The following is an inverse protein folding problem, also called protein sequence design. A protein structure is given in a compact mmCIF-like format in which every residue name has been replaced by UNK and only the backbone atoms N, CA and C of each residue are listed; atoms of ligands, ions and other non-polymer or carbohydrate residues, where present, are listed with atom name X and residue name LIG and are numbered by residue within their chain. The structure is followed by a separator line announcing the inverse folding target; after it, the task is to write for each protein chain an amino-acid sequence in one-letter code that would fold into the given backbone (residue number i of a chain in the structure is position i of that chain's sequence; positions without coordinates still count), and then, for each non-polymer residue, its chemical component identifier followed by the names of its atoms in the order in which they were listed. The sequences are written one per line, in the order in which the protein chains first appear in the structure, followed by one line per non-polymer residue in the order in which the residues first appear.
data_IF_405426724028
#
_entry.id   IF_405426724028
#
_cell.length_a   1.000
_cell.length_b   1.000
_cell.length_c   1.000
_cell.angle_alpha   90.00
_cell.angle_beta   90.00
_cell.angle_gamma   90.00
#
_symmetry.space_group_name_H-M   'P 1'
#
loop_
_entity.id
_entity.type
_entity.pdbx_description
1 polymer ?
#
# COMPACT_ATOMS: atom_id res chain seq x y z
N UNK A 1 -9.61 -1.49 -32.46
CA UNK A 1 -7.82 -0.83 -32.07
C UNK A 1 -7.91 -0.81 -30.84
N UNK A 2 -8.34 0.21 -30.37
CA UNK A 2 -7.86 0.77 -28.65
C UNK A 2 -7.97 -0.50 -27.83
N UNK A 3 -9.07 -1.07 -27.88
CA UNK A 3 -9.44 -1.88 -27.01
C UNK A 3 -8.60 -3.20 -26.95
N UNK A 4 -7.69 -3.02 -28.66
CA UNK A 4 -6.65 -4.40 -28.33
C UNK A 4 -5.59 -4.37 -27.87
N UNK A 5 -4.85 -2.94 -28.24
CA UNK A 5 -4.11 -2.18 -27.49
C UNK A 5 -3.88 -2.59 -25.98
N UNK A 6 -4.85 -2.77 -25.24
CA UNK A 6 -5.71 -2.56 -23.61
C UNK A 6 -5.56 -3.97 -23.51
N UNK A 7 -5.40 -4.57 -24.39
CA UNK A 7 -5.73 -6.19 -24.16
C UNK A 7 -4.44 -7.38 -23.98
N UNK A 8 -4.10 -7.77 -22.62
CA UNK A 8 -2.82 -8.05 -22.01
C UNK A 8 -2.66 -9.71 -23.01
N UNK A 9 -3.80 -10.13 -23.39
CA UNK A 9 -3.60 -11.67 -23.91
C UNK A 9 -3.17 -11.15 -25.40
N UNK A 10 -2.97 -10.17 -25.62
CA UNK A 10 -2.43 -9.94 -27.12
C UNK A 10 -1.41 -9.86 -27.27
N UNK A 11 -0.30 -9.67 -28.06
CA UNK A 11 0.89 -8.42 -28.59
C UNK A 11 0.56 -7.53 -28.69
N UNK A 12 1.48 -6.57 -28.25
CA UNK A 12 1.26 -5.11 -28.72
C UNK A 12 0.63 -4.95 -30.55
N UNK A 13 -0.03 -4.29 -30.81
CA UNK A 13 0.04 -3.75 -32.16
C UNK A 13 1.28 -3.42 -33.11
N UNK A 14 1.96 -3.73 -33.30
CA UNK A 14 2.83 -2.72 -34.30
C UNK A 14 2.47 -1.56 -34.73
N UNK A 15 3.09 -0.19 -34.62
CA UNK A 15 2.14 0.81 -35.02
C UNK A 15 2.59 0.84 -36.23
N UNK A 16 1.66 0.57 -37.17
CA UNK A 16 1.91 1.02 -38.30
C UNK A 16 1.25 2.25 -39.28
N UNK A 17 2.49 2.80 -39.92
CA UNK A 17 1.96 4.17 -40.76
C UNK A 17 0.29 3.98 -41.13
N UNK A 18 0.53 2.98 -41.96
CA UNK A 18 -0.87 2.57 -42.64
C UNK A 18 -2.17 2.77 -42.01
N UNK A 19 -1.86 2.36 -40.55
CA UNK A 19 -3.36 2.17 -39.29
C UNK A 19 -3.61 3.07 -38.80
N UNK A 20 -2.13 4.66 -38.59
CA UNK A 20 -2.48 5.67 -38.08
C UNK A 20 -2.99 6.98 -38.90
N UNK A 21 -3.07 6.67 -40.14
CA UNK A 21 -2.98 8.12 -41.10
C UNK A 21 -3.60 8.61 -41.59
N UNK A 22 -5.04 8.80 -40.14
CA UNK A 22 -5.79 9.72 -40.38
C UNK A 22 -5.33 10.79 -39.28
N UNK A 23 -4.55 12.59 -39.26
CA UNK A 23 -4.03 13.00 -38.47
C UNK A 23 -4.63 13.21 -37.41
N UNK A 24 -6.16 13.03 -37.91
CA UNK A 24 -7.17 13.77 -36.33
C UNK A 24 -7.56 12.33 -35.58
N UNK A 25 -7.50 11.09 -36.56
CA UNK A 25 -7.51 10.09 -35.42
C UNK A 25 -6.25 9.76 -35.04
N UNK A 26 -4.99 9.74 -35.28
CA UNK A 26 -3.74 9.60 -34.60
C UNK A 26 -4.05 10.28 -33.48
N UNK A 27 -4.16 11.43 -33.55
CA UNK A 27 -4.09 12.37 -31.69
C UNK A 27 -4.94 12.04 -30.91
N UNK A 28 -6.24 11.77 -31.74
CA UNK A 28 -7.42 11.52 -30.79
C UNK A 28 -7.10 10.03 -30.19
N UNK A 29 -6.33 9.23 -30.84
CA UNK A 29 -5.94 7.72 -29.79
C UNK A 29 -4.70 7.98 -29.33
N UNK A 30 -3.58 9.06 -29.48
CA UNK A 30 -2.38 9.59 -28.63
C UNK A 30 -2.75 9.71 -27.45
N UNK A 31 -4.01 10.86 -27.46
CA UNK A 31 -4.70 11.25 -26.30
C UNK A 31 -5.40 10.48 -25.38
N UNK A 32 -6.48 9.69 -26.18
CA UNK A 32 -7.06 8.52 -25.15
C UNK A 32 -6.00 7.68 -24.27
N UNK A 33 -5.27 7.11 -25.40
CA UNK A 33 -4.46 6.27 -24.38
C UNK A 33 -3.58 7.06 -23.57
N UNK A 34 -2.92 7.75 -23.73
CA UNK A 34 -2.34 8.45 -22.57
C UNK A 34 -3.29 9.16 -21.39
N UNK A 35 -4.36 9.74 -22.28
CA UNK A 35 -5.28 9.35 -20.59
C UNK A 35 -5.86 8.44 -19.90
N UNK A 36 -6.07 7.12 -20.28
CA UNK A 36 -5.97 6.21 -19.66
C UNK A 36 -4.63 5.39 -18.92
N UNK A 37 -3.67 5.80 -19.65
CA UNK A 37 -2.26 5.78 -18.60
C UNK A 37 -2.32 6.59 -17.07
N UNK A 38 -2.77 7.96 -17.67
CA UNK A 38 -2.93 9.05 -16.50
C UNK A 38 -3.94 9.03 -15.66
N UNK A 39 -4.74 8.09 -15.66
CA UNK A 39 -6.13 7.62 -15.01
C UNK A 39 -5.66 6.47 -14.24
N UNK A 40 -4.93 5.47 -14.62
CA UNK A 40 -4.25 4.38 -14.20
C UNK A 40 -3.50 5.47 -12.68
N UNK A 41 -2.38 5.88 -12.91
CA UNK A 41 -2.00 6.91 -11.99
C UNK A 41 -2.60 7.20 -11.32
N UNK A 42 -3.80 7.93 -11.39
CA UNK A 42 -4.63 8.81 -10.52
C UNK A 42 -5.10 7.73 -9.58
N UNK A 43 -5.78 6.50 -10.02
CA UNK A 43 -6.25 5.37 -9.27
C UNK A 43 -5.40 5.29 -8.32
N UNK A 44 -4.30 4.63 -8.69
CA UNK A 44 -3.45 4.42 -7.62
C UNK A 44 -3.22 5.38 -6.21
N UNK A 45 -2.51 6.37 -6.69
CA UNK A 45 -2.54 8.01 -5.69
C UNK A 45 -4.13 7.90 -5.00
N UNK A 46 -4.74 8.21 -5.29
CA UNK A 46 -6.06 8.01 -4.83
C UNK A 46 -7.02 6.82 -4.45
N UNK A 47 -6.03 5.75 -3.77
CA UNK A 47 -6.71 4.75 -3.72
C UNK A 47 -6.64 4.96 -2.10
N UNK A 48 -7.83 4.76 -1.56
CA UNK A 48 -8.55 4.20 -0.29
C UNK A 48 -7.78 3.50 0.38
N UNK A 49 -7.28 3.43 1.61
CA UNK A 49 -6.34 2.80 2.37
C UNK A 49 -7.27 2.06 3.42
N UNK A 50 -8.53 1.62 3.11
CA UNK A 50 -9.31 1.13 4.24
C UNK A 50 -9.10 -0.04 5.06
N UNK A 51 -7.38 -0.38 4.60
CA UNK A 51 -7.14 -1.78 5.17
C UNK A 51 -7.50 -3.18 4.78
N UNK A 52 -8.71 -3.28 4.16
CA UNK A 52 -9.43 -4.32 2.95
C UNK A 52 -8.21 -4.80 2.01
N UNK A 53 -7.09 -5.43 1.88
CA UNK A 53 -6.91 -6.41 0.48
C UNK A 53 -6.52 -5.41 -0.25
N UNK A 54 -5.39 -4.28 -0.21
CA UNK A 54 -4.87 -2.84 -1.02
C UNK A 54 -4.51 -4.21 -2.48
N UNK A 55 -5.16 -4.72 -3.37
CA UNK A 55 -5.04 -5.11 -4.45
C UNK A 55 -4.97 -4.33 -5.38
N UNK A 56 -3.80 -3.45 -5.99
CA UNK A 56 -3.84 -2.96 -7.39
C UNK A 56 -4.48 -3.83 -8.36
N UNK A 57 -5.46 -3.56 -9.15
CA UNK A 57 -5.88 -3.88 -10.39
C UNK A 57 -5.05 -4.43 -11.12
N UNK A 58 -4.47 -5.90 -11.31
CA UNK A 58 -3.50 -5.80 -12.59
C UNK A 58 -4.19 -6.04 -13.98
N UNK A 59 -5.74 -5.92 -14.12
CA UNK A 59 -6.18 -6.16 -15.35
C UNK A 59 -7.16 -5.41 -15.50
N UNK A 60 -8.49 -5.73 -16.32
CA UNK A 60 -9.19 -4.62 -16.89
C UNK A 60 -8.77 -3.55 -17.08
N UNK A 61 -9.88 -2.29 -18.01
CA UNK A 61 -8.98 -1.22 -18.84
C UNK A 61 -8.93 -0.10 -18.02
N UNK A 62 -8.72 -0.22 -16.78
CA UNK A 62 -8.25 0.77 -16.23
C UNK A 62 -7.09 -0.05 -15.00
N UNK A 63 -6.61 -1.34 -15.35
CA UNK A 63 -5.54 -1.98 -14.34
C UNK A 63 -4.20 -1.79 -15.26
N UNK A 64 -3.61 -1.91 -14.05
CA UNK A 64 -1.52 -1.56 -14.38
C UNK A 64 -1.31 -2.09 -15.74
N UNK A 65 -1.44 -3.27 -16.34
CA UNK A 65 -1.04 -3.58 -16.65
C UNK A 65 -1.45 -2.90 -18.89
N UNK A 66 -2.96 -2.78 -18.61
CA UNK A 66 -3.34 -1.50 -20.01
C UNK A 66 -2.46 -0.49 -19.68
N UNK A 67 -2.68 0.02 -18.62
CA UNK A 67 -1.98 1.22 -18.66
C UNK A 67 -0.48 0.89 -19.00
N UNK A 68 0.26 0.00 -18.98
CA UNK A 68 2.01 -0.26 -19.22
C UNK A 68 1.91 -0.42 -20.79
N UNK A 69 0.68 -1.35 -21.20
CA UNK A 69 0.73 -1.47 -22.32
C UNK A 69 0.04 -0.19 -23.16
N UNK A 70 -0.55 0.61 -22.67
CA UNK A 70 -0.50 2.03 -23.75
C UNK A 70 0.22 3.02 -23.63
N UNK A 71 0.80 2.81 -22.64
CA UNK A 71 3.01 3.70 -22.43
C UNK A 71 3.44 3.16 -23.24
N UNK A 72 3.86 2.02 -23.64
CA UNK A 72 4.73 1.21 -24.40
C UNK A 72 4.59 1.78 -26.02
N UNK A 73 3.24 1.59 -25.85
CA UNK A 73 3.15 1.72 -28.01
C UNK A 73 3.05 3.11 -28.05
N UNK A 74 2.37 3.75 -26.88
CA UNK A 74 2.68 5.64 -27.37
C UNK A 74 4.16 5.82 -27.13
N UNK A 75 4.75 5.29 -26.52
CA UNK A 75 6.54 5.25 -26.93
C UNK A 75 6.83 4.85 -28.37
N UNK A 76 6.64 3.60 -28.68
CA UNK A 76 6.89 3.53 -30.27
C UNK A 76 6.32 4.09 -31.37
N UNK A 77 5.18 4.68 -30.82
CA UNK A 77 4.47 5.27 -31.79
C UNK A 77 5.28 6.68 -31.94
N UNK A 78 6.01 7.11 -31.03
CA UNK A 78 5.93 8.75 -31.24
C UNK A 78 7.77 8.32 -31.77
N UNK A 79 8.38 7.44 -31.45
CA UNK A 79 9.48 6.91 -31.86
C UNK A 79 9.69 6.61 -33.13
N UNK A 80 8.81 5.69 -33.68
CA UNK A 80 8.69 5.29 -34.90
C UNK A 80 7.88 5.46 -36.12
N UNK A 81 6.99 6.83 -35.40
CA UNK A 81 5.98 6.91 -36.63
C UNK A 81 5.65 8.68 -36.73
N UNK A 82 5.85 9.38 -35.52
CA UNK A 82 4.87 10.55 -35.50
C UNK A 82 6.29 11.60 -34.97
N UNK A 83 7.37 11.08 -34.74
CA UNK A 83 8.45 11.99 -34.63
C UNK A 83 8.39 12.99 -33.77
N UNK A 84 7.06 13.56 -32.73
CA UNK A 84 7.28 15.01 -32.63
C UNK A 84 7.84 14.62 -31.06
N UNK A 85 8.92 15.67 -30.85
CA UNK A 85 9.76 15.96 -29.62
C UNK A 85 8.46 16.21 -28.39
N UNK A 86 7.33 16.88 -28.69
CA UNK A 86 6.58 17.55 -27.79
C UNK A 86 6.26 16.22 -26.55
N UNK A 87 5.73 15.18 -27.98
CA UNK A 87 4.56 14.28 -27.29
C UNK A 87 5.65 13.12 -26.31
N UNK A 88 6.81 13.05 -27.39
CA UNK A 88 8.13 12.38 -27.06
C UNK A 88 8.51 12.64 -25.02
N UNK A 89 8.62 14.17 -24.96
CA UNK A 89 8.49 14.94 -23.42
C UNK A 89 7.74 14.19 -22.55
N UNK A 90 6.16 14.44 -23.16
CA UNK A 90 4.76 14.06 -22.51
C UNK A 90 4.83 12.38 -21.92
N UNK A 91 5.32 11.73 -23.14
CA UNK A 91 5.42 9.86 -22.78
C UNK A 91 6.49 9.95 -21.74
N UNK A 92 8.08 10.66 -21.77
CA UNK A 92 8.60 10.38 -20.61
C UNK A 92 8.35 10.80 -19.58
N UNK A 93 7.77 12.13 -19.52
CA UNK A 93 7.32 12.74 -18.23
C UNK A 93 6.60 11.45 -17.81
N UNK A 94 5.57 11.00 -18.38
CA UNK A 94 4.45 10.12 -17.33
C UNK A 94 5.41 8.64 -17.59
N UNK A 95 6.12 8.17 -17.83
CA UNK A 95 6.56 6.95 -17.48
C UNK A 95 7.43 7.25 -16.21
N UNK A 96 8.34 8.58 -16.37
CA UNK A 96 8.99 8.69 -14.76
C UNK A 96 7.98 8.60 -13.58
N UNK A 97 7.04 9.24 -13.80
CA UNK A 97 5.66 9.26 -12.78
C UNK A 97 5.26 8.10 -12.64
N UNK A 98 5.45 7.20 -13.50
CA UNK A 98 5.17 5.84 -13.50
C UNK A 98 5.72 4.92 -12.53
N UNK A 99 7.06 5.05 -12.52
CA UNK A 99 8.35 4.51 -11.89
C UNK A 99 8.37 4.82 -10.69
N UNK A 100 7.71 6.45 -10.12
CA UNK A 100 7.31 7.02 -8.79
C UNK A 100 6.95 6.34 -8.05
N UNK A 101 5.41 6.38 -9.19
CA UNK A 101 4.04 5.91 -7.83
C UNK A 101 4.36 4.85 -7.95
N UNK A 102 4.66 3.74 -8.69
CA UNK A 102 4.56 2.50 -8.36
C UNK A 102 6.05 1.92 -7.23
N UNK A 103 6.65 2.62 -7.46
CA UNK A 103 7.57 2.63 -5.94
C UNK A 103 6.92 2.69 -4.41
N UNK A 104 6.56 3.85 -4.83
CA UNK A 104 5.69 4.42 -3.92
C UNK A 104 4.56 3.54 -2.98
N UNK A 105 4.29 3.22 -4.38
CA UNK A 105 3.39 2.03 -3.79
C UNK A 105 3.65 0.86 -3.08
N UNK A 106 4.20 0.02 -4.15
CA UNK A 106 4.93 -1.53 -4.03
C UNK A 106 5.30 -1.00 -2.66
N UNK A 107 6.17 0.11 -1.91
CA UNK A 107 6.14 0.55 -0.39
C UNK A 107 4.96 0.24 0.67
N UNK A 108 4.01 0.81 0.42
CA UNK A 108 2.96 1.40 1.06
C UNK A 108 2.50 0.20 1.08
N UNK A 109 2.32 -0.76 0.31
CA UNK A 109 1.90 -2.29 0.20
C UNK A 109 2.32 -3.14 1.04
N UNK A 110 3.62 -3.11 0.90
CA UNK A 110 4.82 -3.98 1.95
C UNK A 110 4.84 -3.25 3.45
N UNK A 111 4.45 -1.89 3.82
CA UNK A 111 4.11 -1.69 5.25
C UNK A 111 2.89 -2.09 5.95
N UNK A 112 1.46 -1.88 4.77
CA UNK A 112 0.57 -2.45 5.40
C UNK A 112 0.67 -3.91 5.55
N UNK A 113 1.13 -4.27 4.60
CA UNK A 113 1.68 -6.12 4.83
C UNK A 113 2.58 -6.30 6.48
N UNK A 114 3.13 -5.19 6.32
CA UNK A 114 3.76 -5.19 7.92
C UNK A 114 2.69 -5.14 9.37
N UNK A 115 2.17 -4.40 8.79
CA UNK A 115 0.80 -3.98 10.31
C UNK A 115 0.28 -5.43 10.18
N UNK A 116 -0.55 -5.75 8.96
CA UNK A 116 -1.51 -6.86 9.22
C UNK A 116 -0.81 -8.18 9.54
N UNK A 117 0.51 -8.57 9.30
CA UNK A 117 1.27 -9.67 9.38
C UNK A 117 1.51 -9.70 11.28
N UNK A 118 1.15 -8.71 12.15
CA UNK A 118 2.00 -8.39 13.77
C UNK A 118 0.15 -8.79 14.10
N UNK A 119 -0.89 -8.91 13.57
CA UNK A 119 -2.16 -9.05 13.97
C UNK A 119 -2.48 -8.43 15.30
N UNK A 120 -2.45 -7.32 15.68
CA UNK A 120 -2.79 -6.46 17.00
C UNK A 120 -3.50 -5.96 17.33
N UNK A 121 -4.90 -5.55 18.29
CA UNK A 121 -5.97 -4.84 18.24
C UNK A 121 -5.28 -3.74 19.21
N UNK A 122 -4.61 -3.60 20.30
CA UNK A 122 -4.26 -3.24 21.38
C UNK A 122 -4.02 -1.66 21.21
N UNK A 123 -2.93 -1.54 19.47
CA UNK A 123 -2.46 0.19 19.62
C UNK A 123 -3.49 0.86 19.56
N UNK A 124 -4.85 0.89 19.70
CA UNK A 124 -5.80 1.89 19.23
C UNK A 124 -6.21 2.52 17.92
N UNK A 125 -6.14 3.34 17.80
CA UNK A 125 -6.36 4.06 16.44
C UNK A 125 -4.78 4.09 15.64
N UNK A 126 -3.74 3.84 15.94
CA UNK A 126 -2.49 4.39 15.90
C UNK A 126 -2.10 3.61 13.90
N UNK A 127 -2.63 2.63 13.54
CA UNK A 127 -2.52 2.27 12.20
C UNK A 127 -3.37 2.72 11.58
N UNK A 128 -4.82 3.14 11.75
CA UNK A 128 -5.68 3.33 11.34
C UNK A 128 -5.29 4.74 10.84
N UNK A 129 -5.31 5.87 12.10
CA UNK A 129 -4.55 6.97 11.72
C UNK A 129 -3.18 6.82 10.57
N UNK A 130 -2.31 6.12 10.70
CA UNK A 130 -1.37 6.23 9.62
C UNK A 130 -1.78 5.87 8.55
N UNK A 131 -2.60 4.65 8.04
CA UNK A 131 -3.56 4.41 6.90
C UNK A 131 -4.25 6.02 6.12
N UNK A 132 -4.39 6.78 7.45
CA UNK A 132 -5.59 8.24 6.79
C UNK A 132 -4.34 9.45 6.46
N UNK A 133 -3.05 9.22 6.67
CA UNK A 133 -1.84 9.90 6.98
C UNK A 133 -1.08 9.30 5.40
N UNK A 134 -1.08 8.43 5.78
CA UNK A 134 -0.71 7.65 4.75
C UNK A 134 -1.49 8.15 3.06
N UNK A 135 -2.33 8.21 3.59
CA UNK A 135 -3.20 8.58 1.28
C UNK A 135 -3.14 9.89 1.56
N UNK A 136 -2.81 10.77 2.91
CA UNK A 136 -2.32 12.54 2.08
C UNK A 136 -0.88 12.42 1.59
N UNK A 137 -0.16 11.77 2.07
CA UNK A 137 1.04 11.64 1.10
C UNK A 137 0.77 11.07 0.43
N UNK A 138 0.62 10.28 -0.23
CA UNK A 138 0.35 9.61 -1.71
C UNK A 138 -0.20 10.74 -2.84
N UNK A 139 -1.16 11.00 -2.24
CA UNK A 139 -1.75 12.42 -3.37
C UNK A 139 -1.18 13.58 -2.90
N UNK A 140 -0.17 14.07 -2.26
CA UNK A 140 0.82 14.92 -2.30
C UNK A 140 2.08 14.82 -3.17
N UNK A 141 2.54 15.66 -3.67
CA UNK A 141 3.66 15.42 -5.08
C UNK A 141 5.15 15.54 -4.01
N UNK A 142 4.92 14.33 -3.35
CA UNK A 142 6.43 14.27 -2.48
C UNK A 142 7.44 13.96 -2.99
N UNK A 143 8.49 14.41 -2.83
CA UNK A 143 9.98 14.05 -3.74
C UNK A 143 10.25 12.77 -2.93
N UNK A 144 11.34 11.84 -3.73
CA UNK A 144 12.02 10.99 -3.04
C UNK A 144 12.78 11.36 -1.93
N UNK A 145 13.36 12.67 -1.27
CA UNK A 145 14.08 13.08 -0.09
C UNK A 145 13.18 13.30 0.40
N UNK A 146 11.79 13.57 0.62
CA UNK A 146 10.37 13.84 1.40
C UNK A 146 10.53 12.13 1.55
N UNK A 147 10.21 10.93 1.29
CA UNK A 147 10.42 9.67 1.66
C UNK A 147 10.78 9.02 2.02
N UNK A 148 12.35 9.17 1.38
CA UNK A 148 13.28 8.33 2.20
C UNK A 148 14.72 8.87 3.16
N UNK A 149 14.65 9.98 3.11
CA UNK A 149 15.64 11.09 3.84
C UNK A 149 15.38 10.10 5.41
N UNK A 150 16.62 9.59 5.73
CA UNK A 150 16.87 9.41 7.20
C UNK A 150 17.36 10.38 8.53
N UNK A 151 16.99 10.88 9.17
CA UNK A 151 17.56 11.75 9.86
C UNK A 151 18.53 10.90 11.66
N UNK A 152 19.79 10.54 11.10
CA UNK A 152 20.62 9.70 11.74
C UNK A 152 21.22 9.92 13.01
N UNK A 153 20.48 11.88 13.10
CA UNK A 153 20.95 12.58 14.65
C UNK A 153 20.54 12.08 15.81
N UNK A 154 19.82 11.11 15.80
CA UNK A 154 19.07 10.27 17.29
C UNK A 154 19.75 8.58 17.11
N UNK A 155 19.93 8.48 18.47
CA UNK A 155 20.67 7.03 18.93
C UNK A 155 19.29 6.19 18.67
N UNK A 156 18.93 5.59 17.41
CA UNK A 156 17.27 4.85 17.04
C UNK A 156 18.00 3.05 18.20
N UNK A 157 16.89 2.67 18.40
CA UNK A 157 17.40 0.94 18.80
C UNK A 157 17.83 0.72 17.41
N UNK A 158 18.37 -0.73 17.75
CA UNK A 158 19.23 -1.70 16.52
C UNK A 158 17.84 -2.51 15.81
N UNK A 159 17.22 -2.62 16.50
CA UNK A 159 15.71 -3.55 15.33
C UNK A 159 15.25 -2.40 14.88
N UNK A 160 15.41 -1.08 14.66
CA UNK A 160 14.52 0.29 14.04
C UNK A 160 15.30 0.45 12.53
N UNK A 161 16.98 0.47 13.27
CA UNK A 161 17.88 0.73 12.24
C UNK A 161 17.58 -0.71 10.89
N UNK A 162 17.62 -1.82 11.47
CA UNK A 162 17.55 -3.15 10.89
C UNK A 162 16.81 -2.96 9.84
N UNK A 163 15.40 -2.96 10.38
CA UNK A 163 14.19 -1.96 9.70
C UNK A 163 13.86 -1.41 8.61
N UNK A 164 14.62 0.07 9.02
CA UNK A 164 15.14 0.72 8.10
C UNK A 164 16.02 0.81 7.03
N UNK A 165 16.96 0.18 7.03
CA UNK A 165 17.94 -0.76 5.89
C UNK A 165 16.95 -1.83 4.82
N UNK A 166 16.01 -2.44 5.39
CA UNK A 166 14.95 -2.98 4.77
C UNK A 166 14.00 -1.85 3.82
N UNK A 167 13.27 -1.28 4.37
CA UNK A 167 12.74 -0.42 3.82
C UNK A 167 12.70 0.81 3.09
N UNK A 168 14.42 1.68 3.05
CA UNK A 168 15.16 2.06 2.43
C UNK A 168 15.46 0.74 1.15
N UNK A 169 14.98 0.00 0.69
CA UNK A 169 14.88 -1.04 -0.81
C UNK A 169 14.10 -0.53 -1.71
N UNK A 170 14.58 -0.20 -2.79
CA UNK A 170 13.68 0.18 -3.57
C UNK A 170 13.30 -0.96 -4.55
N UNK A 171 13.97 -2.06 -4.65
CA UNK A 171 13.71 -3.01 -5.35
C UNK A 171 13.58 -4.27 -4.16
N UNK A 172 12.40 -5.12 -4.17
CA UNK A 172 12.17 -6.02 -3.40
C UNK A 172 12.51 -7.98 -4.16
N UNK A 173 12.89 -8.60 -3.24
CA UNK A 173 12.83 -10.01 -4.22
C UNK A 173 11.82 -10.35 -4.15
N UNK A 174 11.27 -11.36 -4.79
CA UNK A 174 9.71 -11.90 -4.93
C UNK A 174 9.52 -13.26 -4.19
N UNK A 175 9.86 -13.31 -2.63
CA UNK A 175 10.09 -13.98 -1.88
C UNK A 175 8.98 -13.68 -0.75
N UNK A 176 8.25 -15.01 -0.12
CA UNK A 176 7.19 -14.96 0.44
C UNK A 176 7.33 -14.43 1.94
N UNK A 177 8.18 -14.25 2.05
CA UNK A 177 8.73 -13.81 3.55
C UNK A 177 9.73 -12.16 3.19
N UNK A 178 9.78 -11.49 2.31
CA UNK A 178 9.84 -10.38 2.25
C UNK A 178 8.72 -9.59 1.90
N UNK A 179 7.45 -9.92 1.88
CA UNK A 179 6.08 -9.20 1.59
C UNK A 179 5.92 -8.42 2.76
N UNK A 180 6.46 -8.33 4.33
CA UNK A 180 6.73 -7.62 5.27
C UNK A 180 7.58 -7.38 5.99
N UNK A 181 7.56 -7.19 7.31
CA UNK A 181 8.87 -7.47 7.97
C UNK A 181 9.09 -8.48 8.70
N UNK A 182 10.51 -8.73 8.67
CA UNK A 182 10.58 -10.32 8.89
C UNK A 182 10.74 -10.71 10.62
N UNK A 183 10.59 -9.34 11.30
CA UNK A 183 10.73 -9.62 12.68
C UNK A 183 9.36 -9.26 13.51
N UNK A 184 8.46 -10.07 13.03
CA UNK A 184 6.96 -9.47 12.96
C UNK A 184 6.34 -9.79 14.40
N UNK A 185 7.19 -10.75 15.11
CA UNK A 185 6.44 -11.33 17.19
C UNK A 185 7.55 -11.45 17.75
N UNK A 186 8.58 -12.42 17.58
CA UNK A 186 9.29 -12.95 18.83
C UNK A 186 10.53 -11.52 19.57
N UNK A 187 11.12 -11.15 18.35
CA UNK A 187 12.27 -10.00 19.36
C UNK A 187 11.62 -8.90 20.28
N UNK A 188 10.18 -8.63 19.77
CA UNK A 188 9.76 -6.93 20.50
C UNK A 188 9.05 -7.93 21.35
N UNK A 189 9.20 -8.57 22.09
CA UNK A 189 8.68 -9.39 22.88
C UNK A 189 10.21 -9.51 24.57
N UNK A 190 11.33 -8.96 23.95
CA UNK A 190 12.17 -9.09 25.10
C UNK A 190 12.26 -7.57 25.65
N UNK A 191 12.97 -7.67 26.82
CA UNK A 191 13.24 -6.67 27.96
C UNK A 191 14.08 -5.54 27.08
N UNK A 192 15.45 -5.82 26.77
CA UNK A 192 16.31 -5.23 26.05
C UNK A 192 15.51 -4.73 24.88
N UNK A 193 14.97 -5.02 23.78
CA UNK A 193 14.16 -3.97 23.10
C UNK A 193 12.90 -2.97 23.65
N UNK A 194 11.83 -3.87 24.31
CA UNK A 194 10.75 -2.28 25.17
C UNK A 194 11.66 -1.55 25.72
N UNK A 195 12.84 -1.65 26.21
CA UNK A 195 13.66 -0.67 27.11
C UNK A 195 14.38 0.41 26.09
N UNK A 196 15.07 -0.33 25.24
CA UNK A 196 15.67 0.46 23.90
C UNK A 196 14.47 1.63 23.36
N UNK A 197 13.56 1.23 22.69
CA UNK A 197 12.19 1.81 22.27
C UNK A 197 11.64 2.61 23.21
N UNK A 198 11.53 2.33 24.35
CA UNK A 198 10.70 3.63 25.15
C UNK A 198 11.84 4.41 25.68
N UNK A 199 12.95 4.26 25.99
CA UNK A 199 14.31 5.18 26.08
C UNK A 199 14.46 6.59 24.51
N UNK A 200 14.85 5.90 23.40
CA UNK A 200 14.49 6.62 22.48
C UNK A 200 13.26 7.18 22.02
N UNK A 201 11.96 6.60 22.19
CA UNK A 201 10.71 7.73 22.57
C UNK A 201 10.70 8.42 23.42
N UNK A 202 11.38 8.23 24.21
CA UNK A 202 11.40 9.67 25.71
C UNK A 202 12.50 10.67 25.24
N UNK A 203 13.41 10.07 24.51
CA UNK A 203 14.45 11.22 24.13
C UNK A 203 14.16 11.89 23.09
N UNK A 204 13.20 11.10 22.07
CA UNK A 204 12.32 12.01 20.84
C UNK A 204 11.51 13.06 21.41
N UNK A 205 10.73 12.21 22.01
CA UNK A 205 9.89 13.19 22.42
C UNK A 205 8.56 13.23 21.98
N UNK A 206 7.88 14.79 21.44
CA UNK A 206 7.47 14.44 20.03
C UNK A 206 8.00 14.76 19.07
N UNK A 207 7.08 13.69 18.25
CA UNK A 207 7.60 13.45 16.78
C UNK A 207 7.19 14.45 15.49
N UNK A 208 7.97 15.31 15.33
CA UNK A 208 7.57 16.17 13.94
C UNK A 208 7.19 15.87 13.02
N UNK A 209 5.72 15.11 12.91
CA UNK A 209 5.48 14.37 11.79
C UNK A 209 5.34 15.18 10.31
N UNK A 210 5.71 16.36 10.26
CA UNK A 210 5.78 17.20 9.22
C UNK A 210 7.26 17.30 8.36
N UNK A 211 8.10 17.54 9.46
CA UNK A 211 9.38 17.52 9.01
C UNK A 211 10.07 16.21 8.69
N UNK A 212 9.60 15.22 8.89
CA UNK A 212 9.78 13.99 8.93
C UNK A 212 9.56 13.43 7.77
N UNK A 213 10.56 12.28 7.36
CA UNK A 213 10.52 11.72 6.23
C UNK A 213 8.84 10.73 6.23
N UNK A 214 8.94 10.05 5.39
CA UNK A 214 7.60 8.86 5.26
C UNK A 214 8.47 7.95 5.89
N UNK A 215 9.43 7.63 5.49
CA UNK A 215 10.19 6.59 6.14
C UNK A 215 10.53 6.10 7.88
N UNK A 216 10.72 7.78 8.23
CA UNK A 216 10.90 7.93 9.80
C UNK A 216 9.55 8.04 10.65
N UNK A 217 8.35 8.21 9.72
CA UNK A 217 7.36 8.25 10.41
C UNK A 217 6.97 7.12 10.31
N UNK A 218 6.98 6.22 9.41
CA UNK A 218 7.17 4.19 9.47
C UNK A 218 7.67 3.55 10.69
N UNK A 219 9.00 4.76 10.67
CA UNK A 219 9.18 3.17 11.42
C UNK A 219 9.19 3.78 12.83
N UNK A 220 8.72 4.77 13.47
CA UNK A 220 7.92 5.06 14.66
C UNK A 220 6.88 4.73 14.86
N UNK A 221 5.56 4.90 13.88
CA UNK A 221 4.34 4.58 13.83
C UNK A 221 4.37 2.70 14.20
N UNK A 222 5.18 2.35 13.44
CA UNK A 222 4.88 0.54 13.49
C UNK A 222 6.30 0.21 14.83
N UNK A 223 7.22 0.74 15.04
CA UNK A 223 8.05 0.46 16.58
C UNK A 223 6.87 0.78 17.59
N UNK A 224 6.38 1.68 17.47
CA UNK A 224 4.98 2.22 18.70
C UNK A 224 3.82 1.16 18.68
N UNK A 225 3.87 0.44 16.94
CA UNK A 225 2.55 -0.22 17.26
C UNK A 225 2.98 -2.09 17.79
N UNK A 226 4.35 -2.31 17.65
CA UNK A 226 4.72 -3.53 17.77
C UNK A 226 5.30 -3.54 19.08
N UNK A 227 5.41 -2.75 20.22
CA UNK A 227 6.02 -2.92 21.54
C UNK A 227 4.74 -2.32 22.30
N UNK A 228 3.57 -2.11 21.72
CA UNK A 228 2.37 -1.95 22.52
C UNK A 228 1.77 -3.24 22.14
N UNK A 229 2.37 -3.74 20.87
CA UNK A 229 1.46 -5.02 20.26
C UNK A 229 2.19 -6.40 21.14
N UNK A 230 3.06 -6.86 20.59
CA UNK A 230 3.99 -8.21 21.03
C UNK A 230 5.06 -7.43 21.91
N UNK A 231 5.44 -6.18 22.88
CA UNK A 231 5.92 -5.67 23.58
C UNK A 231 5.33 -6.41 24.75
N UNK A 232 3.68 -6.11 24.46
CA UNK A 232 2.64 -5.98 26.03
C UNK A 232 2.82 -4.48 26.37
N UNK A 233 3.20 -4.32 26.06
CA UNK A 233 3.49 -2.20 27.14
C UNK A 233 1.94 -1.95 26.67
N UNK A 234 1.29 -2.21 25.80
CA UNK A 234 0.08 -1.68 26.51
C UNK A 234 -0.68 -0.64 27.18
N UNK A 235 -0.60 -1.25 28.62
CA UNK A 235 -0.67 -0.86 30.17
C UNK A 235 -0.02 0.10 30.31
N UNK A 236 0.93 0.80 29.55
CA UNK A 236 2.01 1.30 30.37
C UNK A 236 2.08 2.77 30.10
N UNK A 237 2.14 3.36 31.13
CA UNK A 237 1.57 5.05 30.71
C UNK A 237 2.61 5.80 29.75
N UNK A 238 4.10 5.53 29.89
CA UNK A 238 4.90 5.54 28.84
C UNK A 238 4.22 5.30 27.52
N UNK A 239 3.34 4.22 27.10
CA UNK A 239 2.80 3.94 25.89
C UNK A 239 2.15 4.41 25.48
N UNK A 240 1.03 4.36 26.82
CA UNK A 240 -0.64 4.96 26.03
C UNK A 240 -0.39 6.44 25.73
N UNK A 241 0.61 7.44 26.47
CA UNK A 241 1.03 9.20 25.96
C UNK A 241 1.37 8.78 24.87
N UNK A 242 2.47 7.59 24.66
CA UNK A 242 3.23 8.35 23.31
C UNK A 242 1.98 7.98 21.59
N UNK A 243 1.05 6.57 22.11
CA UNK A 243 0.52 6.52 21.23
C UNK A 243 -0.78 7.87 21.06
N UNK A 244 -1.27 8.37 22.22
CA UNK A 244 -2.35 9.11 22.15
C UNK A 244 -1.83 10.37 21.49
N UNK A 245 0.16 10.74 21.99
CA UNK A 245 0.72 12.19 20.98
C UNK A 245 0.78 11.35 19.39
N UNK A 246 1.24 10.11 19.44
CA UNK A 246 1.32 9.92 17.30
C UNK A 246 -0.47 9.85 16.76
N UNK A 247 -1.48 9.55 17.73
CA UNK A 247 -2.49 9.59 16.79
C UNK A 247 -2.46 10.59 16.22
N UNK A 248 -2.70 11.94 17.27
CA UNK A 248 -2.60 13.38 17.30
C UNK A 248 -2.31 13.83 16.51
N UNK A 249 -0.76 13.57 16.20
CA UNK A 249 -0.01 14.15 15.27
C UNK A 249 -0.07 13.45 14.07
N UNK A 250 -0.39 12.48 13.85
CA UNK A 250 -0.97 11.74 11.94
C UNK A 250 -2.12 12.43 11.59
N UNK A 251 -3.40 12.73 12.63
CA UNK A 251 -4.11 13.07 12.34
C UNK A 251 -4.09 14.69 11.89
N UNK A 252 -3.73 15.55 12.69
CA UNK A 252 -3.17 16.66 12.46
C UNK A 252 -2.46 17.21 10.64
N UNK A 253 -1.35 16.03 10.84
CA UNK A 253 -0.73 16.48 9.58
C UNK A 253 -1.20 15.76 8.48
N UNK A 254 -2.30 14.65 8.35
CA UNK A 254 -3.41 14.91 7.80
C UNK A 254 -4.24 15.99 7.12
N UNK A 255 -4.87 16.51 8.02
CA UNK A 255 -5.54 17.86 7.62
C UNK A 255 -4.81 18.84 7.00
N UNK A 256 -3.89 18.76 7.57
CA UNK A 256 -2.94 19.82 6.80
C UNK A 256 -2.47 20.04 5.36
N UNK A 257 -2.34 18.39 4.91
CA UNK A 257 -2.40 17.91 3.24
C UNK A 257 -3.83 18.03 2.92
N UNK A 258 -4.70 17.61 3.68
CA UNK A 258 -6.20 18.15 2.86
C UNK A 258 -7.08 18.04 3.73
N UNK A 259 -8.05 19.11 4.00
CA UNK A 259 -8.65 19.49 4.93
C UNK A 259 -9.99 18.70 5.75
N UNK A 260 -10.36 18.09 4.85
CA UNK A 260 -12.05 17.38 4.26
C UNK A 260 -11.67 15.94 4.93
N UNK A 261 -10.45 15.46 4.88
CA UNK A 261 -9.81 13.86 4.94
C UNK A 261 -10.50 13.30 6.21
N UNK A 262 -10.49 14.02 7.39
CA UNK A 262 -11.06 13.46 8.74
C UNK A 262 -12.23 13.32 8.53
N UNK A 263 -13.22 14.29 8.05
CA UNK A 263 -14.67 14.12 7.62
C UNK A 263 -15.14 13.12 7.25
N UNK A 264 -14.53 12.75 5.74
CA UNK A 264 -14.61 11.86 4.69
C UNK A 264 -14.08 10.15 5.69
N UNK A 265 -12.82 10.66 6.54
CA UNK A 265 -12.93 9.05 6.95
C UNK A 265 -13.15 9.12 8.40
N UNK A 266 -14.69 9.75 8.58
CA UNK A 266 -15.23 9.91 10.13
C UNK A 266 -15.65 8.30 10.55
N UNK A 267 -16.20 7.55 9.71
CA UNK A 267 -16.37 6.30 9.69
C UNK A 267 -15.25 5.29 9.97
N UNK A 268 -13.81 5.22 9.22
CA UNK A 268 -13.18 4.60 9.99
C UNK A 268 -12.44 5.00 11.36
N UNK A 269 -12.47 6.15 11.70
CA UNK A 269 -12.21 6.60 13.21
C UNK A 269 -13.05 6.07 14.33
N UNK A 270 -14.60 5.96 14.26
CA UNK A 270 -15.48 5.77 14.48
C UNK A 270 -15.79 4.30 14.71
N UNK A 271 -15.27 3.07 13.86
CA UNK A 271 -15.79 1.99 13.67
C UNK A 271 -14.48 1.35 14.76
N UNK A 272 -13.25 2.65 14.65
CA UNK A 272 -12.50 1.81 15.45
C UNK A 272 -12.32 1.82 17.19
N UNK A 273 -12.66 3.35 17.49
CA UNK A 273 -13.18 3.64 18.90
C UNK A 273 -14.07 2.28 19.21
N UNK A 274 -15.35 2.46 18.75
CA UNK A 274 -15.92 1.61 19.30
C UNK A 274 -16.28 -0.22 18.96
N UNK A 275 -15.30 -0.61 19.20
CA UNK A 275 -15.47 -1.99 19.26
C UNK A 275 -16.57 -2.91 18.75
N UNK A 276 -17.16 -3.65 17.51
CA UNK A 276 -18.21 -3.72 17.08
C UNK A 276 -19.00 -4.89 18.22
N UNK A 277 -19.79 -4.60 19.38
CA UNK A 277 -20.26 -5.17 20.36
C UNK A 277 -20.90 -6.69 18.96
N UNK A 278 -20.36 -7.34 19.05
CA UNK A 278 -21.13 -9.30 19.11
C UNK A 278 -21.92 -8.81 19.10
N UNK A 279 -23.32 -8.77 18.79
CA UNK A 279 -24.89 -9.16 19.21
C UNK A 279 -24.61 -10.48 18.87
N UNK A 280 -24.53 -11.22 20.21
CA UNK A 280 -24.87 -12.80 20.42
C UNK A 280 -26.27 -12.69 20.22
N UNK A 281 -26.62 -12.77 19.10
CA UNK A 281 -28.07 -13.60 18.84
C UNK A 281 -28.30 -14.80 19.46
N UNK A 282 -28.50 -14.91 20.95
CA UNK A 282 -29.26 -15.73 21.88
C UNK A 282 -30.41 -15.69 21.14
N UNK A 283 -30.74 -16.91 20.57
CA UNK A 283 -32.55 -17.90 20.81
C UNK A 283 -32.93 -17.82 19.18
N UNK A 284 -32.82 -18.78 18.45
CA UNK A 284 -33.85 -19.67 17.67
C UNK A 284 -33.42 -21.19 18.60
N UNK A 285 -34.25 -21.31 19.86
CA UNK A 285 -34.12 -22.78 19.31
C UNK A 285 -35.90 -23.15 18.36
N UNK A 286 -34.56 -24.39 17.38
CA UNK A 286 -35.37 -24.99 17.01
C UNK A 286 -35.18 -26.48 17.09
N UNK A 287 -36.63 -26.67 17.86
CA UNK A 287 -37.14 -28.41 18.53
C UNK A 287 -36.58 -28.69 16.84
N UNK A 288 -35.98 -30.15 17.21
CA UNK A 288 -36.13 -31.79 16.48
C UNK A 288 -36.89 -31.81 14.69
N UNK A 289 -35.65 -32.14 14.65
CA UNK A 289 -35.95 -33.54 13.61
C UNK A 289 -35.06 -34.58 13.30
N UNK A 290 -34.77 -35.84 13.87
CA UNK A 290 -33.84 -36.69 13.76
C UNK A 290 -33.61 -36.65 11.60
N UNK A 291 -31.98 -36.48 11.70
CA UNK A 291 -31.67 -37.42 10.39
C UNK A 291 -31.12 -38.51 10.50
N UNK A 292 -31.87 -39.96 9.81
CA UNK A 292 -31.05 -40.85 9.80
C UNK A 292 -30.03 -40.89 8.26
N UNK A 293 -29.29 -41.75 8.99
CA UNK A 293 -28.02 -42.43 7.71
C UNK A 293 -28.77 -42.57 6.29
N UNK A 294 -27.96 -42.14 5.12
CA UNK A 294 -27.71 -42.55 4.43
C UNK A 294 -25.84 -42.60 3.99
N UNK A 295 -25.37 -43.34 3.87
CA UNK A 295 -23.86 -43.34 3.45
C UNK A 295 -22.70 -42.80 2.23
N UNK A 296 -21.87 -42.98 1.69
CA UNK A 296 -21.01 -42.35 1.31
C UNK A 296 -21.51 -42.43 0.01
N UNK A 297 -20.72 -41.56 -1.50
CA UNK A 297 -20.65 -41.52 -2.29
C UNK A 297 -19.19 -40.11 -2.51
N UNK A 298 -17.92 -40.60 -3.00
CA UNK A 298 -17.55 -41.44 -4.22
C UNK A 298 -16.23 -40.44 -4.83
N UNK A 299 -15.67 -41.03 -5.15
CA UNK A 299 -14.30 -40.10 -5.02
C UNK A 299 -14.28 -39.97 -6.63
N UNK A 300 -13.54 -38.38 -6.37
CA UNK A 300 -12.79 -37.90 -8.02
C UNK A 300 -11.31 -37.08 -7.69
N UNK A 301 -10.49 -37.55 -7.08
CA UNK A 301 -9.08 -36.70 -7.21
C UNK A 301 -8.62 -37.20 -8.66
N UNK A 302 -8.00 -36.13 -9.24
CA UNK A 302 -6.98 -35.78 -10.60
C UNK A 302 -6.17 -35.38 -10.12
N UNK A 303 -5.04 -35.85 -9.52
CA UNK A 303 -3.92 -35.42 -9.47
C UNK A 303 -3.27 -35.38 -11.28
N UNK A 304 -2.76 -34.76 -11.40
CA UNK A 304 -1.50 -34.69 -12.87
C UNK A 304 0.06 -34.62 -12.33
N UNK A 305 0.42 -35.49 -12.15
CA UNK A 305 2.09 -35.62 -12.11
C UNK A 305 2.67 -35.69 -13.36
N UNK A 306 3.37 -34.80 -13.79
CA UNK A 306 4.37 -34.83 -15.32
C UNK A 306 4.90 -35.93 -15.17
N UNK A 307 5.58 -36.27 -15.80
CA UNK A 307 7.07 -37.31 -16.56
C UNK A 307 7.57 -36.93 -17.50
N UNK A 308 9.24 -37.16 -17.61
CA UNK A 308 9.86 -36.97 -18.48
C UNK A 308 10.02 -38.49 -18.88
N UNK A 309 10.13 -38.51 -20.58
CA UNK A 309 11.34 -38.20 -20.79
C UNK A 309 10.91 -38.18 -22.23
#
# INVERSE_FOLDING_TARGET
MMEEILLVSRPLPSPSIVQMQGGKHAQRVFELLFKCASEVLLAIVTYVSDGESPVLWVGGILGLFPGFQALEFLQCYVQTVDKDPSKMMKVNTLLLQYDTTLAKEAWRQWVILSFAQSKYNKAGLLYEAWLIWMETVMWADTTDNEWYRMERSNVRPKIVDDIAQIATRRVRPIQTDDFGIPYANEPWGTTEIRMEVQVWVTKTGDMDFKGASVLDVFLWTYSLYMVCGHGRESESEWCHKALEMSIQGLLDASKEHELTILEERRELIIATIEPKVEKKVKGAKRNGRKIKDIGPVGECIQSFSGGGD
#
